data_IF_465413969884
#
_entry.id   IF_465413969884
#
_cell.length_a   1.000
_cell.length_b   1.000
_cell.length_c   1.000
_cell.angle_alpha   90.00
_cell.angle_beta   90.00
_cell.angle_gamma   90.00
#
_symmetry.space_group_name_H-M   'P 1'
#
loop_
_entity.id
_entity.type
_entity.pdbx_description
1 polymer ?
#
# COMPACT_ATOMS: atom_id res chain seq x y z
N UNK A 1 -23.88 29.91 -3.00
CA UNK A 1 -23.11 29.26 -2.20
C UNK A 1 -23.31 28.40 -1.79
N UNK A 2 -23.38 26.94 -2.66
CA UNK A 2 -23.65 25.98 -2.23
C UNK A 2 -22.69 24.55 -3.01
N UNK A 3 -21.71 24.22 -2.37
CA UNK A 3 -20.26 23.10 -3.31
C UNK A 3 -20.80 22.05 -2.87
N UNK A 4 -21.21 21.53 -3.74
CA UNK A 4 -21.20 20.20 -3.87
C UNK A 4 -20.53 19.60 -4.54
N UNK A 5 -20.04 18.00 -4.53
CA UNK A 5 -18.58 17.49 -4.51
C UNK A 5 -18.36 16.81 -6.08
N UNK A 6 -16.83 16.54 -6.32
CA UNK A 6 -16.62 15.84 -8.22
C UNK A 6 -16.71 14.81 -7.56
N UNK A 7 -17.57 13.58 -7.21
CA UNK A 7 -17.18 12.08 -7.27
C UNK A 7 -17.55 11.76 -8.57
N UNK A 8 -16.77 11.75 -9.71
CA UNK A 8 -16.65 11.37 -11.18
C UNK A 8 -16.26 9.64 -10.99
N UNK A 9 -17.30 8.88 -11.37
CA UNK A 9 -17.30 7.41 -10.87
C UNK A 9 -16.07 7.38 -12.15
N UNK A 10 -15.35 6.47 -12.24
CA UNK A 10 -14.93 5.75 -12.89
C UNK A 10 -15.45 4.26 -13.47
N UNK A 11 -15.88 4.40 -14.73
CA UNK A 11 -16.65 3.44 -15.64
C UNK A 11 -15.80 2.24 -15.65
N UNK A 12 -16.77 1.43 -15.48
CA UNK A 12 -16.36 -0.14 -15.68
C UNK A 12 -16.50 -0.01 -17.04
N UNK A 13 -14.94 -0.81 -17.00
CA UNK A 13 -14.22 -1.11 -18.82
C UNK A 13 -15.40 -2.31 -19.34
N UNK A 14 -15.43 -2.36 -20.28
CA UNK A 14 -16.70 -3.64 -20.54
C UNK A 14 -15.62 -4.26 -21.55
N UNK A 15 -15.84 -5.84 -20.64
CA UNK A 15 -14.94 -7.10 -21.61
C UNK A 15 -16.17 -7.32 -22.24
N UNK A 16 -15.40 -7.29 -23.69
CA UNK A 16 -16.07 -8.57 -24.96
C UNK A 16 -15.58 -8.80 -25.74
N UNK A 17 -15.56 -10.15 -25.21
CA UNK A 17 -15.25 -11.40 -26.51
C UNK A 17 -15.15 -11.01 -28.15
N UNK A 18 -13.63 -12.12 -28.00
CA UNK A 18 -13.04 -12.36 -29.31
C UNK A 18 -12.91 -13.48 -29.54
N UNK A 19 -13.88 -14.34 -30.16
CA UNK A 19 -14.08 -15.68 -30.24
C UNK A 19 -13.14 -15.96 -31.84
N UNK A 20 -12.47 -16.25 -31.64
CA UNK A 20 -11.92 -16.81 -33.52
C UNK A 20 -11.07 -18.42 -32.86
N UNK A 21 -11.46 -19.09 -32.94
CA UNK A 21 -10.98 -20.60 -32.94
C UNK A 21 -10.39 -21.35 -34.27
N UNK A 22 -9.02 -21.34 -34.62
CA UNK A 22 -8.90 -23.15 -34.37
C UNK A 22 -7.10 -22.94 -34.92
N UNK A 23 -6.57 -24.11 -34.31
CA UNK A 23 -5.56 -24.45 -35.15
C UNK A 23 -3.92 -24.11 -35.38
N UNK A 24 -3.05 -24.62 -33.78
CA UNK A 24 -2.03 -24.72 -33.75
C UNK A 24 -1.94 -26.35 -33.20
N UNK A 25 -1.37 -27.00 -34.22
CA UNK A 25 -0.58 -28.58 -33.82
C UNK A 25 -0.10 -29.37 -32.82
N UNK A 26 -0.93 -30.43 -32.43
CA UNK A 26 -0.03 -31.26 -31.31
C UNK A 26 1.59 -31.71 -31.89
N UNK A 27 2.23 -31.13 -31.08
CA UNK A 27 3.64 -31.85 -29.91
C UNK A 27 3.65 -31.81 -29.20
N UNK A 28 4.02 -32.44 -28.13
CA UNK A 28 4.29 -33.84 -27.74
C UNK A 28 6.21 -33.18 -26.91
N UNK A 29 5.18 -33.20 -25.33
CA UNK A 29 6.12 -33.52 -24.10
C UNK A 29 5.68 -34.12 -22.91
N UNK A 30 5.08 -35.25 -22.87
CA UNK A 30 5.23 -36.49 -22.14
C UNK A 30 6.39 -36.77 -21.01
N UNK A 31 6.43 -36.58 -19.85
CA UNK A 31 6.96 -36.96 -18.82
C UNK A 31 7.09 -35.92 -17.47
N UNK A 32 6.92 -36.79 -16.12
CA UNK A 32 7.31 -36.30 -15.58
C UNK A 32 7.05 -34.91 -14.60
N UNK A 33 5.87 -34.47 -14.00
CA UNK A 33 5.45 -33.66 -12.80
C UNK A 33 4.01 -34.24 -11.57
N UNK A 34 4.46 -35.63 -11.51
CA UNK A 34 3.10 -35.91 -10.64
C UNK A 34 3.78 -35.86 -9.44
N UNK A 35 4.73 -35.04 -8.73
CA UNK A 35 5.85 -35.05 -7.57
C UNK A 35 5.84 -33.69 -7.04
N UNK A 36 4.51 -33.16 -7.23
CA UNK A 36 5.56 -31.62 -6.60
C UNK A 36 3.79 -30.66 -6.06
N UNK A 37 2.86 -31.65 -5.85
CA UNK A 37 1.55 -31.12 -4.96
C UNK A 37 1.69 -31.32 -3.84
N UNK A 38 2.34 -31.46 -2.52
CA UNK A 38 2.23 -31.59 -1.18
C UNK A 38 2.91 -30.94 -0.42
N UNK A 39 3.61 -30.12 -1.22
CA UNK A 39 5.04 -28.47 -0.05
C UNK A 39 4.69 -27.77 -0.55
N UNK A 40 4.25 -27.44 -1.90
CA UNK A 40 3.81 -25.86 -1.79
C UNK A 40 2.83 -24.87 -2.02
N UNK A 41 1.46 -25.70 -1.34
CA UNK A 41 0.00 -25.40 -1.19
C UNK A 41 0.01 -24.07 0.31
N UNK A 42 0.71 -24.40 1.00
CA UNK A 42 1.44 -23.22 1.81
C UNK A 42 1.81 -21.61 1.20
N UNK A 43 2.38 -21.86 0.10
CA UNK A 43 3.62 -20.63 -0.12
C UNK A 43 2.68 -19.71 -1.44
N UNK A 44 2.34 -18.69 -1.01
CA UNK A 44 1.63 -18.18 -2.23
C UNK A 44 2.65 -17.64 -3.27
N UNK A 45 2.51 -17.84 -4.80
CA UNK A 45 3.69 -17.81 -5.43
C UNK A 45 3.23 -16.14 -5.87
N UNK A 46 4.43 -15.84 -5.80
CA UNK A 46 4.74 -14.11 -6.42
C UNK A 46 4.56 -13.95 -8.30
N UNK A 47 3.55 -13.67 -8.53
CA UNK A 47 2.96 -13.32 -9.91
C UNK A 47 3.50 -12.08 -10.55
N UNK A 48 4.24 -11.02 -9.78
CA UNK A 48 4.27 -9.81 -10.20
C UNK A 48 5.79 -9.43 -11.07
N UNK A 49 5.42 -8.42 -12.42
CA UNK A 49 6.59 -8.58 -12.53
C UNK A 49 7.05 -7.35 -12.36
N UNK A 50 7.81 -7.17 -11.74
CA UNK A 50 8.51 -5.42 -10.71
C UNK A 50 9.11 -4.92 -11.86
N UNK A 51 9.39 -5.35 -13.33
CA UNK A 51 10.06 -4.52 -14.09
C UNK A 51 9.00 -3.94 -14.89
N UNK A 52 7.74 -4.40 -14.94
CA UNK A 52 6.67 -3.82 -15.90
C UNK A 52 6.93 -2.29 -16.06
N UNK A 53 6.01 -1.83 -17.06
CA UNK A 53 5.60 0.01 -17.27
C UNK A 53 4.40 -0.11 -15.82
N UNK A 54 3.84 -0.79 -15.57
CA UNK A 54 2.37 -1.09 -15.31
C UNK A 54 2.71 -1.05 -13.49
N UNK A 55 3.69 -1.61 -12.94
CA UNK A 55 4.36 -1.90 -11.88
C UNK A 55 5.03 -0.68 -11.32
N UNK A 56 5.60 -0.01 -12.13
CA UNK A 56 6.57 1.32 -11.93
C UNK A 56 4.97 2.54 -11.83
N UNK A 57 3.73 2.53 -12.48
CA UNK A 57 3.33 3.50 -12.67
C UNK A 57 2.26 3.16 -11.02
N UNK A 58 2.51 2.37 -10.95
CA UNK A 58 1.35 2.01 -9.83
C UNK A 58 2.46 2.52 -8.22
N UNK A 59 3.61 2.25 -8.13
CA UNK A 59 4.36 1.94 -7.09
C UNK A 59 4.71 3.73 -7.17
N UNK A 60 4.80 4.59 -8.46
CA UNK A 60 5.27 6.01 -8.38
C UNK A 60 3.50 6.43 -7.79
N UNK A 61 2.34 5.58 -7.68
CA UNK A 61 1.32 6.85 -7.58
C UNK A 61 1.07 5.81 -5.82
N UNK A 62 1.60 4.86 -5.52
CA UNK A 62 1.84 4.31 -3.84
C UNK A 62 2.41 5.31 -3.27
N UNK A 63 3.66 5.52 -3.58
CA UNK A 63 5.00 6.59 -3.15
C UNK A 63 4.29 7.54 -3.13
N UNK A 64 3.30 8.84 -3.87
CA UNK A 64 3.18 10.01 -3.70
C UNK A 64 1.62 9.79 -2.67
N UNK A 65 0.78 8.98 -2.54
CA UNK A 65 0.40 8.74 -0.93
C UNK A 65 0.84 8.83 0.10
N UNK A 66 1.65 7.58 -0.02
CA UNK A 66 2.27 7.51 1.02
C UNK A 66 3.49 9.09 1.66
N UNK A 67 3.50 9.74 0.84
CA UNK A 67 3.97 11.00 1.58
C UNK A 67 3.57 12.22 1.88
N UNK A 68 2.49 12.37 0.93
CA UNK A 68 1.00 12.93 1.54
C UNK A 68 0.99 12.41 2.70
N UNK A 69 0.68 11.43 3.12
CA UNK A 69 -0.38 10.43 4.60
C UNK A 69 0.91 11.19 5.30
N UNK A 70 2.64 10.62 5.17
CA UNK A 70 3.56 11.33 6.15
C UNK A 70 3.69 12.83 6.41
N UNK A 71 3.06 13.27 5.47
CA UNK A 71 3.43 15.10 5.92
C UNK A 71 2.13 15.25 6.35
N UNK A 72 1.39 14.59 6.66
CA UNK A 72 0.36 14.78 7.48
C UNK A 72 0.38 13.98 8.93
N UNK A 73 0.91 12.86 8.81
CA UNK A 73 1.49 12.64 10.28
C UNK A 73 2.20 13.04 10.76
N UNK A 74 3.11 14.09 10.12
CA UNK A 74 4.19 14.56 10.86
C UNK A 74 3.64 15.86 11.37
N UNK A 75 2.18 16.44 10.90
CA UNK A 75 1.68 17.67 11.19
C UNK A 75 0.91 17.52 12.13
N UNK A 76 0.38 16.15 12.03
CA UNK A 76 -0.15 15.74 13.32
C UNK A 76 0.57 15.44 15.03
N UNK A 77 1.56 14.65 14.73
CA UNK A 77 2.68 14.51 15.43
C UNK A 77 3.14 15.69 16.12
N UNK A 78 2.92 16.71 15.95
CA UNK A 78 2.75 18.20 16.62
C UNK A 78 2.17 18.57 17.50
N UNK A 79 1.11 18.04 17.49
CA UNK A 79 -0.40 18.30 18.45
C UNK A 79 -0.63 19.43 18.63
N UNK A 80 -1.13 20.18 19.80
CA UNK A 80 -1.59 21.64 19.81
C UNK A 80 -0.52 22.59 18.88
N UNK A 81 -0.92 23.87 19.64
CA UNK A 81 -0.46 24.94 18.50
C UNK A 81 0.86 24.94 19.63
N UNK A 82 1.73 25.38 18.94
CA UNK A 82 3.56 25.91 19.14
C UNK A 82 3.43 26.42 21.04
N UNK A 83 2.59 27.71 21.23
CA UNK A 83 2.41 28.35 22.34
C UNK A 83 1.84 27.38 23.54
N UNK A 84 0.81 26.60 23.31
CA UNK A 84 0.28 25.41 24.29
C UNK A 84 1.22 24.33 24.39
N UNK A 85 2.35 24.26 23.69
CA UNK A 85 3.10 23.36 24.10
C UNK A 85 4.49 23.78 25.00
N UNK A 86 4.74 24.88 24.34
CA UNK A 86 5.64 26.01 25.23
C UNK A 86 4.90 25.79 26.41
N UNK A 87 3.46 26.54 26.78
CA UNK A 87 2.98 26.43 27.99
C UNK A 87 3.00 25.25 28.88
N UNK A 88 2.97 24.47 28.02
CA UNK A 88 2.90 22.18 28.95
C UNK A 88 4.63 22.60 29.13
N UNK A 89 5.36 22.44 28.87
CA UNK A 89 7.10 22.07 29.01
C UNK A 89 7.76 23.02 29.72
N UNK A 90 7.29 24.93 29.67
CA UNK A 90 7.50 25.72 30.82
C UNK A 90 7.10 25.43 32.35
N UNK A 91 6.03 24.64 32.60
CA UNK A 91 5.81 23.90 33.76
C UNK A 91 6.51 22.78 33.92
N UNK A 92 7.79 22.32 33.52
CA UNK A 92 8.49 21.39 33.58
C UNK A 92 7.71 19.74 33.15
N UNK A 93 6.87 19.56 32.21
CA UNK A 93 5.90 18.74 32.18
C UNK A 93 6.26 18.19 30.87
N UNK A 94 6.64 16.89 30.42
CA UNK A 94 6.80 16.38 29.36
C UNK A 94 5.21 16.23 28.20
N UNK A 95 5.47 16.41 27.14
CA UNK A 95 4.78 16.14 26.18
C UNK A 95 3.92 14.76 26.12
N UNK A 96 2.46 14.89 26.15
CA UNK A 96 1.72 13.73 25.56
C UNK A 96 2.73 12.49 25.25
N UNK A 97 3.17 12.54 23.86
CA UNK A 97 3.89 11.84 22.93
C UNK A 97 5.42 11.18 23.70
N UNK A 98 5.94 12.07 24.04
CA UNK A 98 7.30 11.82 25.16
C UNK A 98 7.02 11.39 26.20
N UNK A 99 5.66 11.52 26.74
CA UNK A 99 5.35 10.22 27.51
C UNK A 99 5.49 8.98 27.73
N UNK A 100 4.77 8.60 26.37
CA UNK A 100 4.59 7.47 25.87
C UNK A 100 6.42 6.99 25.14
N UNK A 101 7.21 7.95 24.28
CA UNK A 101 8.37 7.76 24.66
C UNK A 101 8.94 6.73 25.42
N UNK A 102 8.74 7.47 26.60
CA UNK A 102 9.72 7.05 27.80
C UNK A 102 9.14 5.94 28.46
N UNK A 103 7.71 5.69 28.10
CA UNK A 103 7.01 3.98 28.88
C UNK A 103 7.78 2.90 27.78
N UNK A 104 7.75 3.20 26.73
CA UNK A 104 8.23 2.22 25.84
C UNK A 104 9.58 2.02 26.04
N UNK A 105 9.81 0.65 25.94
CA UNK A 105 11.29 0.06 25.76
C UNK A 105 12.35 0.18 24.81
N UNK A 106 13.12 0.50 25.19
CA UNK A 106 14.08 0.72 23.66
C UNK A 106 13.96 0.06 22.62
N UNK A 107 13.87 0.40 21.52
CA UNK A 107 13.72 -0.63 20.38
C UNK A 107 12.33 -1.23 19.80
N UNK A 108 10.97 -1.05 21.05
CA UNK A 108 9.94 -1.28 20.67
C UNK A 108 9.12 -0.41 19.51
N UNK A 109 8.59 -1.73 18.80
CA UNK A 109 8.41 -1.16 17.19
C UNK A 109 6.79 0.17 16.70
#
# INVERSE_FOLDING_TARGET
MLRQPAATGRLLAPMARQQHLLARSRQGAVLTAARRFTADMTVIPDTVERKSPEFQENARSMAAVVADLEAKVRQAALGGSAAARQKHTARGKLLPRERVAQLLDPGSP
#
